data_IF_579710067308
#
_entry.id   IF_579710067308
#
_cell.length_a   1.000
_cell.length_b   1.000
_cell.length_c   1.000
_cell.angle_alpha   90.00
_cell.angle_beta   90.00
_cell.angle_gamma   90.00
#
_symmetry.space_group_name_H-M   'P 1'
#
loop_
_entity.id
_entity.type
_entity.pdbx_description
1 polymer ?
#
# COMPACT_ATOMS: atom_id res chain seq x y z
N UNK A 1 15.10 -22.05 22.67
CA UNK A 1 14.53 -22.18 21.14
C UNK A 1 15.05 -21.80 20.09
N UNK A 2 15.48 -21.74 19.12
CA UNK A 2 16.05 -21.03 17.95
C UNK A 2 14.59 -21.02 17.20
N UNK A 3 13.76 -19.83 17.22
CA UNK A 3 12.62 -18.97 16.50
C UNK A 3 12.84 -19.42 14.76
N UNK A 4 12.85 -20.10 13.69
CA UNK A 4 13.19 -20.25 12.64
C UNK A 4 12.01 -19.45 11.71
N UNK A 5 12.19 -18.00 11.90
CA UNK A 5 11.12 -17.57 11.30
C UNK A 5 10.85 -18.40 9.77
N UNK A 6 10.23 -18.91 9.23
CA UNK A 6 9.33 -19.97 8.71
C UNK A 6 8.46 -19.29 7.29
N UNK A 7 8.63 -18.83 6.02
CA UNK A 7 7.97 -18.67 5.15
C UNK A 7 7.80 -19.29 4.40
N UNK A 8 5.86 -19.84 3.79
CA UNK A 8 5.56 -21.13 3.25
C UNK A 8 4.63 -20.31 2.25
N UNK A 9 5.01 -20.23 1.05
CA UNK A 9 4.40 -19.93 -0.39
C UNK A 9 2.99 -21.08 -0.35
N UNK A 10 1.47 -21.12 0.14
CA UNK A 10 0.86 -21.75 -0.40
C UNK A 10 -0.08 -21.86 -1.52
N UNK A 11 0.15 -20.79 -2.33
CA UNK A 11 -0.70 -20.22 -3.98
C UNK A 11 0.02 -19.46 -4.81
N UNK A 12 0.39 -19.72 -5.55
CA UNK A 12 1.01 -18.24 -6.27
C UNK A 12 0.33 -18.15 -7.99
N UNK A 13 -0.23 -17.64 -8.63
CA UNK A 13 -0.60 -17.03 -9.72
C UNK A 13 -0.27 -15.83 -10.40
N UNK A 14 0.08 -16.08 -11.81
CA UNK A 14 -0.41 -14.42 -13.04
C UNK A 14 -1.54 -14.27 -12.68
N UNK A 15 -2.43 -13.14 -12.65
CA UNK A 15 -3.61 -12.89 -12.63
C UNK A 15 -3.70 -11.17 -13.32
N UNK A 16 -4.77 -10.91 -13.90
CA UNK A 16 -4.86 -9.35 -14.59
C UNK A 16 -5.94 -8.89 -13.73
N UNK A 17 -5.64 -7.98 -12.73
CA UNK A 17 -6.53 -7.35 -11.46
C UNK A 17 -7.24 -6.06 -12.37
N UNK A 18 -8.46 -5.18 -12.61
CA UNK A 18 -8.56 -4.15 -12.81
C UNK A 18 -7.09 -3.45 -14.29
N UNK A 19 -7.28 -4.34 -14.74
CA UNK A 19 -6.23 -4.05 -15.82
C UNK A 19 -4.76 -4.46 -16.07
N UNK A 20 -4.36 -4.71 -14.51
CA UNK A 20 -3.13 -4.59 -14.21
C UNK A 20 -2.38 -5.76 -14.01
N UNK A 21 -1.63 -6.27 -14.86
CA UNK A 21 -0.89 -7.80 -14.53
C UNK A 21 -0.05 -7.89 -13.06
N UNK A 22 -0.46 -8.17 -12.20
CA UNK A 22 0.23 -9.21 -11.09
C UNK A 22 0.83 -10.55 -11.22
N UNK A 23 2.10 -10.73 -10.07
CA UNK A 23 1.46 -12.26 -9.77
C UNK A 23 0.91 -11.91 -8.49
N UNK A 24 -0.12 -12.40 -8.13
CA UNK A 24 -0.77 -12.72 -7.05
C UNK A 24 -0.13 -14.14 -6.12
N UNK A 25 0.02 -13.76 -4.49
CA UNK A 25 0.74 -15.07 -3.97
C UNK A 25 -0.13 -14.95 -2.63
N UNK A 26 -0.17 -16.20 -2.26
CA UNK A 26 -1.00 -16.58 -0.68
C UNK A 26 0.44 -17.38 0.37
N UNK A 27 0.71 -16.66 1.49
CA UNK A 27 1.50 -17.36 2.05
C UNK A 27 1.40 -17.44 3.63
N UNK A 28 2.03 -17.96 4.45
CA UNK A 28 1.75 -17.99 5.53
C UNK A 28 3.32 -17.50 6.63
N UNK A 29 3.32 -16.92 7.41
CA UNK A 29 4.70 -16.30 7.83
C UNK A 29 4.51 -16.64 9.36
N UNK A 30 5.66 -17.56 10.10
CA UNK A 30 5.65 -17.59 11.37
C UNK A 30 7.05 -16.67 11.75
N UNK A 31 6.01 -15.74 12.79
CA UNK A 31 7.23 -14.69 13.42
C UNK A 31 7.37 -15.00 14.98
N UNK A 32 8.54 -15.44 15.48
CA UNK A 32 8.30 -15.43 17.07
C UNK A 32 7.37 -15.76 17.28
N UNK A 33 6.85 -17.70 16.72
CA UNK A 33 5.63 -18.32 17.82
C UNK A 33 4.37 -17.56 17.43
N UNK A 34 4.10 -16.68 16.19
CA UNK A 34 3.01 -16.07 15.78
C UNK A 34 3.02 -16.86 14.85
N UNK A 35 1.68 -17.11 13.84
CA UNK A 35 1.56 -17.54 12.57
C UNK A 35 0.40 -16.41 12.14
N UNK A 36 0.87 -15.95 11.24
CA UNK A 36 -0.07 -14.78 9.88
C UNK A 36 0.26 -15.46 8.69
N UNK A 37 -1.10 -15.12 7.97
CA UNK A 37 -1.65 -15.53 6.83
C UNK A 37 -1.20 -14.07 5.87
N UNK A 38 -0.62 -14.89 4.35
CA UNK A 38 -0.78 -13.13 4.04
C UNK A 38 -1.43 -13.16 2.47
N UNK A 39 -2.19 -12.34 1.84
CA UNK A 39 -2.30 -12.51 0.71
C UNK A 39 -1.82 -10.84 -0.34
N UNK A 40 -1.49 -10.94 -1.28
CA UNK A 40 0.11 -9.89 -2.42
C UNK A 40 -0.39 -10.05 -3.28
N UNK A 41 -0.36 -9.24 -4.03
CA UNK A 41 -0.38 -8.93 -5.46
C UNK A 41 1.10 -8.30 -5.41
N UNK A 42 1.55 -8.47 -6.05
CA UNK A 42 3.01 -7.99 -6.44
C UNK A 42 3.19 -7.63 -8.22
N UNK A 43 3.32 -6.53 -8.33
CA UNK A 43 3.32 -5.40 -9.98
C UNK A 43 4.67 -5.65 -9.85
N UNK A 44 5.16 -6.14 -10.90
CA UNK A 44 6.82 -6.11 -11.47
C UNK A 44 6.66 -5.72 -12.78
N UNK A 45 7.36 -4.45 -12.91
CA UNK A 45 7.86 -3.98 -14.82
C UNK A 45 9.47 -4.32 -14.85
N UNK A 46 9.82 -3.51 -15.31
CA UNK A 46 11.09 -3.41 -16.26
C UNK A 46 11.93 -2.31 -15.17
N UNK A 47 10.95 -1.36 -15.36
CA UNK A 47 11.60 0.18 -14.30
C UNK A 47 11.58 -0.02 -13.41
N UNK A 48 10.84 -0.93 -12.00
CA UNK A 48 10.57 -1.50 -11.07
C UNK A 48 9.73 -2.51 -10.48
N UNK A 49 9.07 -2.18 -9.13
CA UNK A 49 8.21 -2.91 -8.20
C UNK A 49 7.38 -2.34 -7.64
N UNK A 50 6.30 -3.12 -7.32
CA UNK A 50 5.50 -2.52 -6.00
C UNK A 50 5.00 -3.46 -5.24
N UNK A 51 4.57 -3.64 -4.40
CA UNK A 51 3.61 -4.68 -3.75
C UNK A 51 2.17 -4.21 -2.81
N UNK A 52 0.93 -4.91 -3.13
CA UNK A 52 0.44 -4.19 -2.19
C UNK A 52 -0.13 -5.89 -1.38
N UNK A 53 0.20 -5.57 0.49
CA UNK A 53 -0.58 -7.28 0.43
C UNK A 53 -1.52 -6.72 1.97
N UNK A 54 -2.07 -7.53 2.23
CA UNK A 54 -2.84 -7.80 3.38
C UNK A 54 -2.33 -8.99 4.24
N UNK A 55 -2.55 -8.76 5.61
CA UNK A 55 -2.11 -9.93 6.40
C UNK A 55 -3.17 -10.10 7.85
N UNK A 56 -3.11 -11.14 8.65
CA UNK A 56 -4.07 -11.69 9.33
C UNK A 56 -3.31 -12.68 10.34
N UNK A 57 -4.02 -12.87 11.69
CA UNK A 57 -3.40 -13.96 12.47
C UNK A 57 -4.14 -15.09 11.43
N UNK A 58 -3.40 -16.42 11.47
CA UNK A 58 -3.50 -17.46 10.88
C UNK A 58 -4.88 -18.27 11.12
N UNK A 59 -5.46 -18.16 12.21
CA UNK A 59 -6.66 -18.40 13.22
C UNK A 59 -8.00 -17.52 12.51
N UNK A 60 -7.95 -16.33 11.81
CA UNK A 60 -8.57 -15.38 11.35
C UNK A 60 -8.83 -15.67 10.45
N UNK A 61 -7.36 -16.43 9.51
CA UNK A 61 -7.67 -15.77 7.77
C UNK A 61 -8.99 -16.06 6.96
N UNK A 62 -9.57 -17.14 7.34
CA UNK A 62 -10.35 -17.74 6.68
C UNK A 62 -12.30 -16.86 7.06
N UNK A 63 -11.78 -16.02 8.01
CA UNK A 63 -13.09 -14.97 8.27
C UNK A 63 -12.47 -13.82 7.46
N UNK A 64 -11.50 -13.31 7.27
CA UNK A 64 -11.17 -12.03 7.16
C UNK A 64 -10.63 -12.15 5.29
N UNK A 65 -10.59 -13.41 5.02
CA UNK A 65 -9.98 -13.78 3.51
C UNK A 65 -10.89 -12.74 2.41
N UNK A 66 -12.13 -12.77 2.65
CA UNK A 66 -13.12 -12.49 1.54
C UNK A 66 -12.75 -10.75 1.54
N UNK A 67 -12.77 -10.22 2.51
CA UNK A 67 -12.41 -8.52 2.99
C UNK A 67 -10.92 -8.21 2.33
N UNK A 68 -9.93 -8.93 3.19
CA UNK A 68 -8.90 -8.80 2.36
C UNK A 68 -8.17 -9.21 0.68
N UNK A 69 -9.12 -10.19 0.37
CA UNK A 69 -8.96 -9.85 -0.95
C UNK A 69 -9.67 -8.71 -1.58
N UNK A 70 -10.70 -8.15 -0.87
CA UNK A 70 -11.64 -7.19 -1.66
C UNK A 70 -10.70 -5.91 -1.73
N UNK A 71 -9.91 -5.75 -0.51
CA UNK A 71 -8.58 -4.43 -0.46
C UNK A 71 -7.63 -4.91 -1.65
N UNK A 72 -6.86 -6.03 -1.61
CA UNK A 72 -5.57 -6.33 -2.44
C UNK A 72 -6.23 -6.23 -3.65
N UNK A 73 -7.43 -6.45 -4.12
CA UNK A 73 -7.80 -6.57 -5.76
C UNK A 73 -8.66 -5.05 -5.77
N UNK A 74 -8.97 -4.27 -4.83
CA UNK A 74 -8.66 -2.99 -5.07
C UNK A 74 -7.83 -1.87 -6.11
N UNK A 75 -6.92 -2.26 -6.39
CA UNK A 75 -6.12 -1.54 -7.24
C UNK A 75 -6.27 -1.17 -8.00
N UNK A 76 -6.32 0.16 -9.08
CA UNK A 76 -6.48 0.94 -10.35
C UNK A 76 -5.67 1.91 -10.50
N UNK A 77 -5.54 1.59 -12.34
CA UNK A 77 -4.30 2.77 -12.45
C UNK A 77 -4.90 4.22 -12.58
N UNK A 78 -4.33 4.99 -11.70
CA UNK A 78 -4.47 6.45 -11.76
C UNK A 78 -3.69 7.28 -12.97
N UNK A 79 -4.58 8.68 -13.79
CA UNK A 79 -3.52 8.95 -14.45
C UNK A 79 -2.78 9.87 -13.67
N UNK A 80 -1.89 10.78 -13.91
CA UNK A 80 -1.43 11.52 -12.94
C UNK A 80 -2.00 12.93 -13.27
N UNK A 81 -2.57 12.99 -11.93
CA UNK A 81 -3.15 14.66 -11.62
C UNK A 81 -2.21 15.34 -12.60
N UNK A 82 -2.96 16.19 -13.13
CA UNK A 82 -2.52 17.74 -13.33
C UNK A 82 -1.62 18.31 -11.74
N UNK A 83 -0.48 18.70 -11.95
CA UNK A 83 -0.22 19.22 -10.75
C UNK A 83 -0.61 20.33 -10.40
N UNK A 84 -1.32 20.02 -8.83
CA UNK A 84 -1.78 21.28 -8.14
C UNK A 84 -0.99 22.11 -8.08
N UNK A 85 -0.81 23.24 -8.61
CA UNK A 85 -0.12 24.51 -8.65
C UNK A 85 -0.53 25.07 -6.77
N UNK A 86 -0.31 25.15 -6.01
CA UNK A 86 -1.02 25.91 -4.69
C UNK A 86 -0.74 27.24 -4.94
N UNK A 87 -1.44 28.09 -5.24
CA UNK A 87 -1.56 29.43 -5.50
C UNK A 87 -1.62 29.86 -4.13
N UNK A 88 -0.47 30.35 -3.58
CA UNK A 88 -0.62 30.74 -2.45
C UNK A 88 -0.73 32.38 -2.58
N UNK A 89 -2.07 32.24 -2.60
CA UNK A 89 -2.22 34.20 -2.84
C UNK A 89 -1.45 34.34 -1.25
N UNK A 90 -0.65 35.34 -1.19
CA UNK A 90 -0.17 36.51 -0.50
C UNK A 90 -1.26 37.39 -0.40
N UNK A 91 -1.37 37.96 0.57
CA UNK A 91 -2.88 38.82 0.54
C UNK A 91 -1.55 40.18 0.89
N UNK A 92 -2.20 41.51 0.68
CA UNK A 92 -1.36 42.64 0.03
C UNK A 92 -0.26 42.89 1.16
N UNK A 93 0.55 43.30 1.21
CA UNK A 93 1.72 43.82 2.40
C UNK A 93 0.65 44.33 3.19
N UNK A 94 0.79 44.58 4.46
CA UNK A 94 -0.09 45.41 5.91
C UNK A 94 0.63 46.92 5.23
N UNK A 95 -0.19 48.11 5.14
CA UNK A 95 0.34 49.36 5.26
C UNK A 95 1.62 49.77 6.21
N UNK A 96 2.74 50.12 6.03
CA UNK A 96 3.74 50.69 6.48
C UNK A 96 3.08 51.50 7.68
N UNK A 97 3.33 50.97 8.79
CA UNK A 97 2.94 52.32 9.89
C UNK A 97 3.49 53.36 10.01
N UNK A 98 3.41 55.25 10.20
CA UNK A 98 4.23 56.12 9.77
C UNK A 98 5.31 56.03 10.77
N UNK A 99 6.18 56.04 10.52
CA UNK A 99 7.56 56.54 11.43
C UNK A 99 7.43 57.50 12.18
N UNK A 100 6.94 57.16 13.33
CA UNK A 100 7.15 57.77 14.53
C UNK A 100 8.47 59.00 14.48
N UNK A 101 7.89 60.61 13.98
CA UNK A 101 9.01 60.98 14.03
C UNK A 101 9.65 61.55 15.42
N UNK A 102 10.48 61.83 15.88
CA UNK A 102 11.20 61.93 17.43
C UNK A 102 10.36 62.34 18.24
#
# INVERSE_FOLDING_TARGET
MLYTNLFIVKNSEYRTINGIKVLHIEYSANVKGLDFEYIANLYLTNEGYCSISTYTYANQFDADKKEMENFVNGIVKVEKGKDVVEIIESGPPPPMLPKKSK
#
